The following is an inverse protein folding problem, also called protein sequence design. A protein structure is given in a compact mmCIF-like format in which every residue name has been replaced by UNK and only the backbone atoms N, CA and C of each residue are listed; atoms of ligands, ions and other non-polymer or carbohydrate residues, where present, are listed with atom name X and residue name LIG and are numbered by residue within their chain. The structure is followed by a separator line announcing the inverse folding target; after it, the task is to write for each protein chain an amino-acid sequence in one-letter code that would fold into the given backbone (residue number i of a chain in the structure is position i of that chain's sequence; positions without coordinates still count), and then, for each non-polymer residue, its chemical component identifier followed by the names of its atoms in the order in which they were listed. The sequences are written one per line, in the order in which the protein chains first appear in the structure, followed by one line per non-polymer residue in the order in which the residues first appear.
data_IF_400310827263
#
_entry.id   IF_400310827263
#
_cell.length_a   1.000
_cell.length_b   1.000
_cell.length_c   1.000
_cell.angle_alpha   90.00
_cell.angle_beta   90.00
_cell.angle_gamma   90.00
#
_symmetry.space_group_name_H-M   'P 1'
#
loop_
_entity.id
_entity.type
_entity.pdbx_description
1 polymer ?
#
# COMPACT_ATOMS: atom_id res chain seq x y z
N UNK A 1 -2.73 21.13 0.60
CA UNK A 1 -2.88 20.46 2.11
C UNK A 1 -3.03 19.08 1.85
N UNK A 2 -4.06 18.85 1.26
CA UNK A 2 -4.75 17.72 0.83
C UNK A 2 -3.74 16.38 1.09
N UNK A 3 -2.62 16.74 -0.01
CA UNK A 3 -1.61 15.27 -0.26
C UNK A 3 -0.84 15.13 1.16
N UNK A 4 -0.84 16.38 1.52
CA UNK A 4 0.21 16.14 3.02
C UNK A 4 -0.46 15.28 4.43
N UNK A 5 -1.90 16.03 4.31
CA UNK A 5 -2.67 15.41 5.57
C UNK A 5 -2.56 13.79 4.97
N UNK A 6 -3.30 13.17 3.63
CA UNK A 6 -3.34 12.32 3.44
C UNK A 6 -2.11 11.19 3.67
N UNK A 7 -0.89 11.60 3.17
CA UNK A 7 0.81 11.37 3.51
C UNK A 7 1.02 11.25 4.70
N UNK A 8 0.87 12.28 5.66
CA UNK A 8 0.49 11.86 7.52
C UNK A 8 -0.28 10.63 7.93
N UNK A 9 -1.58 10.87 7.11
CA UNK A 9 -2.59 9.54 7.95
C UNK A 9 -2.12 8.11 7.60
N UNK A 10 -1.48 8.32 6.33
CA UNK A 10 -1.04 6.69 5.93
C UNK A 10 0.35 6.90 6.71
N UNK A 11 1.21 7.59 7.20
CA UNK A 11 2.43 7.37 7.79
C UNK A 11 2.09 7.12 9.41
N UNK A 12 1.13 7.31 9.26
CA UNK A 12 0.68 7.15 10.97
C UNK A 12 -0.60 6.52 11.61
N UNK A 13 -1.36 5.88 10.19
CA UNK A 13 -2.27 4.72 10.81
C UNK A 13 -1.83 3.86 11.04
N UNK A 14 -1.82 3.22 11.82
CA UNK A 14 -1.37 1.54 11.72
C UNK A 14 -2.09 0.61 10.87
N UNK A 15 -1.09 0.08 10.37
CA UNK A 15 -1.51 -1.00 8.89
C UNK A 15 -2.36 -2.16 9.11
N UNK A 16 -2.70 -2.75 10.51
CA UNK A 16 -3.07 -3.90 10.44
C UNK A 16 -2.13 -4.81 11.30
N UNK A 17 -1.43 -4.18 12.24
CA UNK A 17 -0.81 -5.31 13.16
C UNK A 17 -1.04 -6.12 13.58
N UNK A 18 -0.65 -7.53 13.98
CA UNK A 18 -1.41 -8.68 14.26
C UNK A 18 -0.35 -8.43 15.57
N UNK A 19 -1.48 -9.10 16.42
CA UNK A 19 -0.77 -8.96 18.02
C UNK A 19 -0.18 -10.38 18.54
N UNK A 20 1.04 -10.28 19.20
CA UNK A 20 1.83 -11.29 19.63
C UNK A 20 1.56 -12.23 20.57
N UNK A 21 0.54 -11.19 21.15
CA UNK A 21 0.04 -12.22 22.70
C UNK A 21 -1.22 -13.05 21.82
N UNK A 22 -1.83 -12.93 21.35
CA UNK A 22 -2.87 -13.62 20.61
C UNK A 22 -2.51 -15.51 21.32
N UNK A 23 -1.28 -15.54 20.87
CA UNK A 23 -1.18 -17.34 21.85
C UNK A 23 -1.11 -17.16 23.20
N UNK A 24 -1.61 -16.46 24.09
CA UNK A 24 -1.54 -16.38 25.56
C UNK A 24 -3.14 -16.30 25.85
N UNK A 25 -4.09 -15.75 25.11
CA UNK A 25 -5.56 -15.77 25.15
C UNK A 25 -5.84 -17.23 24.84
N UNK A 26 -5.47 -17.44 23.63
CA UNK A 26 -5.82 -19.08 22.98
C UNK A 26 -5.48 -19.95 23.95
N UNK A 27 -4.32 -19.36 24.27
CA UNK A 27 -3.50 -20.02 26.13
C UNK A 27 -4.51 -20.65 26.72
N UNK A 28 -4.70 -19.19 27.12
CA UNK A 28 -5.83 -19.17 28.60
C UNK A 28 -7.18 -20.09 27.95
N UNK A 29 -7.86 -19.40 27.16
CA UNK A 29 -9.11 -20.49 26.74
C UNK A 29 -8.66 -21.78 26.54
N UNK A 30 -7.68 -22.09 25.88
CA UNK A 30 -7.26 -23.41 25.74
C UNK A 30 -7.16 -24.30 27.12
N UNK A 31 -6.38 -23.64 27.69
CA UNK A 31 -6.11 -24.40 29.71
C UNK A 31 -7.25 -24.68 29.87
N UNK A 32 -8.19 -23.96 29.95
CA UNK A 32 -10.00 -24.33 30.23
C UNK A 32 -10.41 -25.24 29.47
N UNK A 33 -9.83 -25.61 28.26
CA UNK A 33 -10.20 -26.90 27.60
C UNK A 33 -9.39 -28.18 27.49
N UNK A 34 -8.33 -27.93 27.95
CA UNK A 34 -6.81 -28.64 27.30
C UNK A 34 -7.07 -30.00 28.48
N UNK A 35 -8.24 -30.99 28.00
CA UNK A 35 -7.89 -32.18 28.13
C UNK A 35 -8.02 -32.67 26.80
N UNK A 36 -7.49 -32.50 25.42
CA UNK A 36 -8.24 -33.09 24.55
C UNK A 36 -7.36 -32.25 22.94
N UNK A 37 -6.31 -32.53 22.23
CA UNK A 37 -5.87 -32.56 21.36
C UNK A 37 -4.38 -31.34 21.33
N UNK A 38 -3.15 -31.91 21.81
CA UNK A 38 -1.72 -32.40 21.30
C UNK A 38 -2.16 -32.05 19.85
N UNK A 39 -1.70 -30.89 19.06
CA UNK A 39 -1.04 -30.79 17.87
C UNK A 39 -2.01 -29.85 16.58
N UNK A 40 -2.45 -28.68 17.42
CA UNK A 40 -3.80 -28.04 16.44
C UNK A 40 -2.53 -27.18 15.46
N UNK A 41 -2.51 -27.82 14.18
CA UNK A 41 -3.21 -26.56 13.45
C UNK A 41 -4.30 -25.90 13.72
N UNK A 42 -4.51 -24.87 13.67
CA UNK A 42 -5.61 -24.41 13.86
C UNK A 42 -6.05 -23.84 12.93
N UNK A 43 -6.99 -24.90 12.15
CA UNK A 43 -8.18 -25.33 11.02
C UNK A 43 -9.18 -23.98 11.13
N UNK A 44 -9.35 -23.13 10.42
CA UNK A 44 -10.85 -22.01 11.21
C UNK A 44 -11.33 -21.56 9.57
N UNK A 45 -13.01 -22.17 9.93
CA UNK A 45 -13.93 -22.09 8.69
C UNK A 45 -13.94 -20.23 8.63
N UNK A 46 -13.74 -19.93 7.45
CA UNK A 46 -13.94 -18.29 6.68
C UNK A 46 -14.88 -18.59 5.99
N UNK A 47 -16.31 -18.26 6.02
CA UNK A 47 -17.40 -18.39 5.07
C UNK A 47 -17.70 -19.78 4.96
N UNK A 48 -17.50 -20.68 5.73
CA UNK A 48 -17.49 -22.42 5.58
C UNK A 48 -16.48 -22.59 4.78
N UNK A 49 -15.59 -22.51 4.59
CA UNK A 49 -13.88 -23.03 3.61
C UNK A 49 -13.07 -23.04 5.20
N UNK A 50 -12.83 -24.32 5.58
CA UNK A 50 -11.67 -24.48 6.56
C UNK A 50 -10.30 -24.19 5.87
N UNK A 51 -9.90 -23.30 6.55
CA UNK A 51 -8.48 -22.80 6.07
C UNK A 51 -7.81 -23.38 7.15
N UNK A 52 -6.40 -23.54 7.03
CA UNK A 52 -5.17 -24.01 7.58
C UNK A 52 -4.59 -22.68 7.80
N UNK A 53 -4.51 -22.00 9.34
CA UNK A 53 -3.53 -21.43 9.49
C UNK A 53 -2.04 -21.52 9.64
N UNK A 54 -1.48 -20.33 9.08
CA UNK A 54 0.17 -20.60 8.74
C UNK A 54 0.94 -19.90 10.10
N UNK A 55 1.75 -20.73 10.43
CA UNK A 55 2.46 -20.14 12.11
C UNK A 55 3.40 -18.83 11.64
N UNK A 56 3.88 -17.87 12.20
CA UNK A 56 5.04 -17.45 11.91
C UNK A 56 5.86 -17.55 13.16
N UNK A 57 7.35 -17.98 13.11
CA UNK A 57 8.30 -18.60 13.89
C UNK A 57 8.50 -17.10 14.56
N UNK A 58 8.60 -16.11 13.85
CA UNK A 58 9.83 -14.74 14.52
C UNK A 58 9.12 -14.18 15.23
N UNK A 59 7.46 -13.75 14.96
CA UNK A 59 6.68 -13.14 15.61
C UNK A 59 5.45 -14.12 16.88
N UNK A 60 5.47 -15.64 17.11
CA UNK A 60 5.23 -16.32 17.56
C UNK A 60 3.66 -16.59 17.40
N UNK A 61 3.25 -16.35 16.31
CA UNK A 61 1.60 -16.19 16.34
C UNK A 61 1.48 -16.99 14.99
N UNK A 62 0.00 -17.60 15.05
CA UNK A 62 -1.25 -18.12 13.67
C UNK A 62 -1.38 -16.91 12.97
N UNK A 63 -0.73 -16.87 11.93
CA UNK A 63 -1.02 -16.11 10.95
C UNK A 63 -2.82 -15.76 10.52
N UNK A 64 -3.93 -14.55 10.75
CA UNK A 64 -4.64 -14.55 10.50
C UNK A 64 -4.90 -15.23 8.61
N UNK A 65 -5.47 -15.52 7.99
CA UNK A 65 -5.92 -15.37 6.66
C UNK A 65 -5.64 -14.45 5.69
N UNK A 66 -4.46 -14.10 5.16
CA UNK A 66 -4.06 -12.73 4.34
C UNK A 66 -2.87 -11.96 5.00
N UNK A 67 -2.75 -12.52 6.36
CA UNK A 67 -1.50 -11.43 6.74
C UNK A 67 -0.05 -12.35 6.39
N UNK A 68 0.76 -11.51 6.66
CA UNK A 68 2.17 -11.64 6.09
C UNK A 68 3.08 -10.85 7.19
N UNK A 69 4.23 -11.59 7.98
CA UNK A 69 5.52 -10.87 8.30
C UNK A 69 6.39 -9.90 7.14
N UNK A 70 6.24 -8.67 7.83
CA UNK A 70 7.05 -8.00 6.66
C UNK A 70 8.64 -7.64 7.64
N UNK A 71 9.45 -7.96 7.52
CA UNK A 71 10.97 -8.38 7.80
C UNK A 71 11.60 -6.38 8.20
N UNK A 72 11.19 -5.57 7.10
CA UNK A 72 11.41 -4.31 7.59
C UNK A 72 10.89 -3.54 8.62
N UNK A 73 10.00 -3.64 8.90
CA UNK A 73 8.39 -3.87 10.11
C UNK A 73 8.56 -4.33 11.23
N UNK A 74 9.26 -6.04 11.39
CA UNK A 74 9.62 -7.01 12.38
C UNK A 74 7.57 -7.32 13.10
N UNK A 75 7.28 -7.22 11.52
CA UNK A 75 5.75 -6.94 12.34
C UNK A 75 4.76 -8.25 11.32
N UNK A 76 3.96 -8.71 11.40
CA UNK A 76 3.04 -9.62 11.08
C UNK A 76 1.52 -8.18 10.50
N UNK A 77 1.17 -8.08 9.58
CA UNK A 77 0.71 -7.29 9.17
C UNK A 77 -0.74 -8.35 8.77
N UNK A 78 -2.40 -7.45 8.96
CA UNK A 78 -3.15 -8.33 8.42
C UNK A 78 -3.37 -7.19 7.10
N UNK A 79 -4.16 -8.77 5.83
CA UNK A 79 -4.24 -8.35 4.91
C UNK A 79 -3.06 -7.45 3.93
N UNK A 80 -1.71 -7.69 4.25
CA UNK A 80 -0.28 -7.21 4.27
C UNK A 80 -0.74 -7.24 2.37
N UNK A 81 -0.24 -5.76 1.88
CA UNK A 81 -0.41 -5.28 0.33
C UNK A 81 1.41 -5.59 0.33
N UNK A 82 2.19 -4.38 0.53
CA UNK A 82 4.02 -4.18 0.26
C UNK A 82 3.99 -3.66 1.55
N UNK A 83 5.45 -3.36 1.94
CA UNK A 83 6.21 -2.40 2.56
C UNK A 83 6.26 -1.36 1.76
N UNK A 84 5.78 0.01 2.28
CA UNK A 84 6.03 1.65 1.39
C UNK A 84 7.21 2.38 1.85
N UNK A 85 8.63 2.06 1.23
CA UNK A 85 9.77 3.03 1.62
C UNK A 85 9.27 4.40 1.62
N UNK A 86 8.63 5.11 0.63
CA UNK A 86 7.75 6.45 0.13
C UNK A 86 7.51 7.14 1.53
N UNK A 87 6.24 6.34 2.09
CA UNK A 87 5.81 6.02 3.30
C UNK A 87 6.08 6.09 4.71
N UNK A 88 7.33 4.92 4.93
CA UNK A 88 8.10 4.82 5.60
C UNK A 88 7.42 3.32 6.70
N UNK A 89 5.93 3.33 6.03
CA UNK A 89 5.23 1.61 6.88
C UNK A 89 4.81 1.09 5.83
N UNK A 90 4.32 -0.39 6.61
CA UNK A 90 3.46 -1.39 5.44
C UNK A 90 2.63 -0.77 5.26
N UNK A 91 1.70 -1.11 4.17
CA UNK A 91 0.35 -0.72 3.29
C UNK A 91 -0.39 -2.08 3.55
N UNK A 92 -1.39 -2.40 4.67
CA UNK A 92 -2.37 -3.34 5.02
C UNK A 92 -3.59 -3.02 5.14
N UNK A 93 -4.46 -3.37 5.62
CA UNK A 93 -6.02 -3.57 5.62
C UNK A 93 -6.74 -2.17 6.31
N UNK A 94 -6.03 -1.61 7.54
CA UNK A 94 -6.42 -0.84 7.99
C UNK A 94 -6.19 0.56 7.66
N UNK A 95 -4.60 1.38 6.43
CA UNK A 95 -4.47 2.01 5.95
C UNK A 95 -4.59 2.13 4.44
N UNK A 96 -4.67 0.84 3.94
CA UNK A 96 -5.13 0.61 2.55
C UNK A 96 -6.13 1.78 1.67
N UNK A 97 -6.84 2.52 2.48
CA UNK A 97 -7.78 3.35 1.56
C UNK A 97 -7.64 4.68 1.95
N UNK A 98 -6.62 4.58 2.52
CA UNK A 98 -5.96 5.97 3.08
C UNK A 98 -4.91 6.27 1.87
N UNK A 99 -3.95 4.82 1.86
CA UNK A 99 -2.85 5.29 0.80
C UNK A 99 -3.51 5.25 -0.43
N UNK A 100 -4.33 4.75 -1.03
CA UNK A 100 -5.03 4.77 -2.09
C UNK A 100 -5.96 6.34 -2.43
N UNK A 101 -5.97 6.97 -1.57
CA UNK A 101 -6.07 8.18 -1.36
C UNK A 101 -5.36 8.98 -1.69
N UNK A 102 -4.12 8.64 -1.14
CA UNK A 102 -3.13 9.69 -0.82
C UNK A 102 -2.06 9.64 -2.08
N UNK A 103 -2.10 8.60 -3.06
CA UNK A 103 -1.28 7.91 -4.33
C UNK A 103 -2.25 8.91 -5.22
N UNK A 104 -3.54 8.93 -5.20
CA UNK A 104 -4.32 9.60 -6.71
C UNK A 104 -4.23 11.13 -5.94
N UNK A 105 -4.32 11.40 -4.73
CA UNK A 105 -4.37 13.11 -4.58
C UNK A 105 -2.85 13.71 -5.07
N UNK A 106 -1.71 12.57 -5.00
CA UNK A 106 -0.66 13.36 -5.38
C UNK A 106 -0.74 13.08 -7.08
N UNK A 107 -1.23 12.29 -7.52
CA UNK A 107 -1.68 12.33 -8.93
C UNK A 107 -2.17 13.34 -9.60
N UNK A 108 -3.41 13.81 -8.96
CA UNK A 108 -4.30 15.10 -9.23
C UNK A 108 -3.22 16.22 -9.19
N UNK A 109 -2.30 16.54 -7.83
CA UNK A 109 -1.75 17.49 -7.77
C UNK A 109 -0.35 17.58 -8.50
N UNK A 110 0.22 16.50 -9.18
CA UNK A 110 1.16 17.04 -9.84
C UNK A 110 0.85 17.10 -11.29
N UNK A 111 -0.90 16.67 -11.70
CA UNK A 111 -1.22 16.58 -13.23
C UNK A 111 -1.29 18.62 -12.93
N UNK A 112 -1.75 18.67 -12.12
CA UNK A 112 -2.03 20.53 -11.74
C UNK A 112 -0.78 20.83 -12.39
N UNK A 113 0.20 20.32 -11.68
CA UNK A 113 1.76 21.62 -11.92
C UNK A 113 2.10 20.98 -13.07
N UNK A 114 2.00 19.52 -13.72
CA UNK A 114 2.20 19.78 -15.08
C UNK A 114 1.46 20.73 -16.30
N UNK A 115 0.08 20.74 -15.72
CA UNK A 115 -0.76 21.79 -16.63
C UNK A 115 -0.20 22.80 -16.83
N UNK A 116 0.08 23.75 -15.58
CA UNK A 116 0.67 24.73 -15.31
C UNK A 116 2.05 25.42 -16.00
N UNK A 117 2.87 24.26 -15.83
CA UNK A 117 3.93 24.68 -16.54
C UNK A 117 3.78 24.21 -17.80
N UNK A 118 3.33 23.30 -18.30
CA UNK A 118 3.07 23.22 -19.82
C UNK A 118 2.70 25.02 -20.52
N UNK A 119 1.63 25.67 -19.67
CA UNK A 119 0.75 26.79 -20.31
C UNK A 119 1.90 27.70 -20.14
N UNK A 120 2.68 27.44 -19.09
CA UNK A 120 3.90 28.77 -19.21
C UNK A 120 5.42 28.89 -19.88
N UNK A 121 5.21 27.24 -20.34
CA UNK A 121 5.90 27.17 -21.63
C UNK A 121 5.95 27.31 -22.51
N UNK A 122 4.81 27.17 -22.90
CA UNK A 122 3.82 27.81 -24.10
C UNK A 122 4.03 29.14 -24.18
N UNK A 123 3.67 30.10 -23.35
CA UNK A 123 3.45 31.32 -23.17
C UNK A 123 4.85 32.17 -23.14
N UNK A 124 5.95 31.13 -23.08
CA UNK A 124 7.49 31.79 -22.78
C UNK A 124 8.10 31.72 -24.51
N UNK A 125 7.75 30.53 -25.04
CA UNK A 125 7.53 29.84 -26.14
C UNK A 125 7.17 30.70 -27.17
N UNK A 126 5.76 31.41 -27.24
CA UNK A 126 5.11 32.49 -27.87
C UNK A 126 5.42 33.78 -27.87
N UNK A 127 5.90 34.04 -26.73
CA UNK A 127 6.78 35.14 -26.88
C UNK A 127 8.15 35.45 -27.12
N UNK A 128 8.73 34.30 -27.09
CA UNK A 128 10.24 34.11 -27.15
C UNK A 128 10.21 34.07 -28.75
N UNK A 129 9.54 33.43 -29.46
CA UNK A 129 9.64 33.27 -31.45
C UNK A 129 10.55 31.69 -31.17
N UNK A 130 11.32 31.32 -30.00
CA UNK A 130 12.66 30.17 -29.98
C UNK A 130 11.99 28.97 -29.64
N UNK A 131 10.35 28.87 -29.14
CA UNK A 131 9.65 27.39 -29.39
C UNK A 131 10.48 27.66 -27.55
N UNK A 132 10.48 25.50 -27.45
CA UNK A 132 10.75 25.19 -25.71
C UNK A 132 12.16 25.92 -25.66
N UNK A 133 13.00 25.61 -26.93
CA UNK A 133 14.27 26.64 -26.40
C UNK A 133 14.39 27.18 -25.97
N UNK A 134 13.63 28.43 -25.92
CA UNK A 134 13.46 30.07 -26.11
C UNK A 134 12.84 29.50 -24.06
N UNK A 135 11.72 28.76 -23.96
CA UNK A 135 11.38 28.37 -22.30
C UNK A 135 12.53 28.24 -22.15
N UNK A 136 13.06 27.29 -21.89
CA UNK A 136 13.93 26.90 -21.17
C UNK A 136 15.49 27.96 -21.01
N UNK A 137 15.72 28.94 -22.02
CA UNK A 137 16.71 29.33 -21.70
C UNK A 137 16.39 31.01 -20.56
N UNK A 138 14.80 30.96 -21.41
CA UNK A 138 13.93 32.22 -20.65
C UNK A 138 13.43 31.90 -18.94
N UNK A 139 12.99 30.32 -18.75
CA UNK A 139 12.71 29.65 -17.54
C UNK A 139 13.05 28.26 -17.39
N UNK A 140 14.63 27.93 -17.07
CA UNK A 140 14.85 27.03 -16.77
C UNK A 140 14.36 26.20 -16.10
N UNK A 141 13.68 26.61 -14.61
CA UNK A 141 13.02 25.68 -13.78
C UNK A 141 11.55 25.66 -13.95
N UNK A 142 10.26 26.29 -14.94
CA UNK A 142 9.26 26.07 -15.22
C UNK A 142 9.84 24.58 -16.07
N UNK A 143 10.44 24.93 -17.22
CA UNK A 143 10.96 23.39 -17.64
C UNK A 143 11.03 22.32 -17.09
N UNK A 144 12.03 22.36 -16.26
CA UNK A 144 12.31 21.32 -15.17
C UNK A 144 11.21 20.46 -14.29
N UNK A 145 10.52 21.92 -13.56
CA UNK A 145 9.49 21.15 -13.18
C UNK A 145 8.33 19.94 -14.21
N UNK A 146 8.48 21.44 -14.95
CA UNK A 146 7.37 20.15 -16.54
C UNK A 146 8.18 18.72 -16.45
N UNK A 147 8.97 18.41 -16.43
CA UNK A 147 9.38 17.47 -16.55
C UNK A 147 9.60 16.17 -15.46
N UNK A 148 9.86 17.01 -14.22
CA UNK A 148 9.38 16.17 -13.42
C UNK A 148 8.13 15.74 -12.80
N UNK A 149 7.35 16.76 -13.06
CA UNK A 149 5.50 16.82 -12.63
C UNK A 149 5.37 15.09 -13.81
N UNK A 150 6.02 15.30 -14.96
CA UNK A 150 5.91 14.60 -16.61
C UNK A 150 6.01 13.23 -15.98
N UNK A 151 7.23 13.04 -15.61
CA UNK A 151 7.40 12.01 -15.04
C UNK A 151 6.88 10.92 -13.43
N UNK A 152 6.36 12.57 -12.90
CA UNK A 152 5.42 11.56 -11.82
C UNK A 152 4.31 11.51 -12.00
N UNK A 153 3.42 12.23 -13.19
CA UNK A 153 2.11 11.88 -13.11
C UNK A 153 2.25 10.35 -13.68
N UNK A 154 3.00 10.06 -14.97
CA UNK A 154 3.41 8.60 -15.49
C UNK A 154 3.47 7.25 -14.81
N UNK A 155 4.77 7.97 -13.51
CA UNK A 155 4.83 6.57 -12.06
C UNK A 155 3.38 6.51 -11.21
N UNK A 156 2.83 7.71 -11.01
CA UNK A 156 1.90 7.51 -10.17
C UNK A 156 0.46 7.02 -10.73
N UNK A 157 0.29 7.52 -12.36
CA UNK A 157 -1.00 7.68 -12.69
C UNK A 157 -0.41 5.41 -13.17
N UNK A 158 0.47 5.12 -13.28
CA UNK A 158 0.68 3.22 -13.72
C UNK A 158 -0.13 2.75 -12.13
N UNK A 159 0.81 3.48 -11.16
CA UNK A 159 0.57 3.19 -9.78
C UNK A 159 -1.02 2.85 -8.91
N UNK A 160 -1.76 4.12 -9.55
CA UNK A 160 -3.15 4.34 -9.03
C UNK A 160 -3.66 3.38 -10.18
N UNK A 161 -3.60 3.08 -11.43
CA UNK A 161 -4.20 2.27 -12.31
C UNK A 161 -4.06 0.86 -11.62
N UNK A 162 -2.67 0.48 -11.09
CA UNK A 162 -2.89 -1.02 -11.09
C UNK A 162 -3.37 -1.33 -9.98
N UNK A 163 -3.81 -0.46 -8.79
CA UNK A 163 -4.15 -0.68 -7.58
C UNK A 163 -5.62 -0.43 -7.91
N UNK A 164 -6.37 0.28 -8.37
CA UNK A 164 -7.18 0.43 -9.44
C UNK A 164 -8.01 -1.28 -9.46
N UNK A 165 -6.94 -1.54 -10.73
CA UNK A 165 -6.81 -3.49 -11.00
C UNK A 165 -6.86 -4.22 -10.21
N UNK A 166 -6.09 -4.20 -8.55
CA UNK A 166 -6.49 -4.74 -7.76
C UNK A 166 -7.64 -4.74 -7.16
N UNK A 167 -7.27 -3.44 -6.93
CA UNK A 167 -9.25 -3.52 -6.19
C UNK A 167 -10.32 -3.98 -6.96
N UNK A 168 -10.45 -4.03 -8.10
CA UNK A 168 -11.35 -4.72 -9.31
C UNK A 168 -11.35 -6.08 -9.22
N UNK A 169 -10.17 -6.61 -9.08
CA UNK A 169 -9.76 -8.04 -9.11
C UNK A 169 -10.12 -8.19 -7.88
N UNK A 170 -10.02 -7.77 -6.30
CA UNK A 170 -10.22 -8.09 -4.97
C UNK A 170 -11.25 -8.30 -4.60
N UNK A 171 -12.38 -7.34 -5.50
CA UNK A 171 -13.84 -7.56 -5.18
C UNK A 171 -14.62 -8.86 -5.99
N UNK A 172 -13.77 -9.58 -7.15
CA UNK A 172 -14.34 -10.57 -7.97
C UNK A 172 -13.49 -11.30 -7.49
N UNK A 173 -12.32 -11.53 -6.63
CA UNK A 173 -11.45 -13.06 -6.19
C UNK A 173 -11.89 -13.10 -4.87
N UNK A 174 -12.40 -12.30 -4.09
CA UNK A 174 -12.61 -12.12 -2.24
C UNK A 174 -13.89 -13.80 -2.61
N UNK A 175 -14.85 -13.73 -2.86
CA UNK A 175 -15.72 -14.50 -3.44
C UNK A 175 -15.07 -16.19 -3.99
N UNK A 176 -13.73 -16.10 -3.83
CA UNK A 176 -13.41 -17.44 -4.93
C UNK A 176 -12.04 -18.01 -4.27
N UNK A 177 -11.05 -17.20 -3.85
CA UNK A 177 -9.99 -17.45 -2.83
C UNK A 177 -9.50 -17.20 -1.78
N UNK A 178 -9.96 -17.97 -0.71
CA UNK A 178 -9.79 -17.72 0.90
C UNK A 178 -8.09 -18.68 0.67
N UNK A 179 -7.16 -19.22 -0.15
CA UNK A 179 -6.52 -20.18 -0.15
C UNK A 179 -5.12 -19.64 -0.71
N UNK A 180 -4.71 -18.66 -1.52
CA UNK A 180 -3.34 -19.03 -2.40
C UNK A 180 -2.92 -17.58 -2.39
N UNK A 181 -2.41 -16.66 -1.15
CA UNK A 181 -1.47 -15.53 -1.81
C UNK A 181 -0.34 -16.15 -0.28
N UNK A 182 0.68 -17.05 -0.88
CA UNK A 182 1.98 -17.15 -0.40
C UNK A 182 2.54 -15.76 -0.31
N UNK A 183 3.15 -15.48 1.09
CA UNK A 183 3.75 -14.23 1.55
C UNK A 183 5.25 -14.35 0.89
N UNK A 184 4.96 -13.83 -0.14
CA UNK A 184 6.87 -13.93 -0.52
C UNK A 184 7.46 -12.91 0.44
N UNK A 185 8.08 -14.27 1.16
CA UNK A 185 9.46 -13.66 1.73
C UNK A 185 10.33 -13.19 1.37
N UNK A 186 10.66 -11.93 1.02
CA UNK A 186 11.98 -11.36 -0.30
C UNK A 186 12.72 -11.43 0.84
N UNK A 187 13.99 -12.50 0.94
CA UNK A 187 15.33 -12.53 1.52
C UNK A 187 15.65 -11.10 1.85
#
# INVERSE_FOLDING_TARGET
MQVMANLTMVATTDPGIVQRNGLRLLREEATADTSRRTGSSTVISVDGIETKQKYCSVCGVFRPPRSCHCVVCDNCVERFDHHCPWVGQCVGLRNYRVYVMFISSALLFFAYVLAFAWRRVGSVAAGTGAGVLGALRVAPETVALGLFGALAVWFLGGLVAFHCYLISVNQVRVSSFLLAHPCFTFP
#
